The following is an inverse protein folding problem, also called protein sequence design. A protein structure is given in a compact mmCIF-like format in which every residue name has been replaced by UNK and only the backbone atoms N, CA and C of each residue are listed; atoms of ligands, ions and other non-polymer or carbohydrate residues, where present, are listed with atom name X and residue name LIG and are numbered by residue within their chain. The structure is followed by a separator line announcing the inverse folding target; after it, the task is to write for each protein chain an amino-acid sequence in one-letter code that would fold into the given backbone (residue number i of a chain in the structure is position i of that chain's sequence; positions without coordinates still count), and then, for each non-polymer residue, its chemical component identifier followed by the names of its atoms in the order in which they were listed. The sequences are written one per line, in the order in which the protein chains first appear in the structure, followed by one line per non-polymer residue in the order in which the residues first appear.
data_IF_618222604020
#
_entry.id   IF_618222604020
#
_cell.length_a   1.000
_cell.length_b   1.000
_cell.length_c   1.000
_cell.angle_alpha   90.00
_cell.angle_beta   90.00
_cell.angle_gamma   90.00
#
_symmetry.space_group_name_H-M   'P 1'
#
loop_
_entity.id
_entity.type
_entity.pdbx_description
1 polymer ?
#
# COMPACT_ATOMS: atom_id res chain seq x y z
N UNK A 1 -18.41 9.85 4.60
CA UNK A 1 -18.05 10.67 3.81
C UNK A 1 -18.09 9.86 2.61
N UNK A 2 -18.97 9.68 1.26
CA UNK A 2 -18.26 9.05 0.56
C UNK A 2 -17.98 10.05 -0.76
N UNK A 3 -16.68 10.09 -0.06
CA UNK A 3 -15.60 10.91 -1.34
C UNK A 3 -15.05 9.71 -2.24
N UNK A 4 -14.97 10.42 -3.68
CA UNK A 4 -14.03 9.22 -4.74
C UNK A 4 -12.75 9.25 -3.72
N UNK A 5 -11.89 7.42 -3.49
CA UNK A 5 -10.87 7.09 -2.82
C UNK A 5 -9.67 8.28 -3.32
N UNK A 6 -8.97 8.73 -2.70
CA UNK A 6 -8.34 9.77 -3.65
C UNK A 6 -6.57 8.59 -3.72
N UNK A 7 -5.68 9.40 -3.94
CA UNK A 7 -4.03 8.61 -4.65
C UNK A 7 -3.49 8.34 -3.42
N UNK A 8 -3.92 8.94 -2.30
CA UNK A 8 -3.66 8.36 -0.97
C UNK A 8 -3.79 7.74 -0.45
N UNK A 9 -5.70 7.70 -0.29
CA UNK A 9 -6.02 6.58 0.12
C UNK A 9 -5.49 4.96 -0.33
N UNK A 10 -5.54 4.86 -2.11
CA UNK A 10 -5.25 4.06 -2.81
C UNK A 10 -3.80 3.59 -2.09
N UNK A 11 -2.83 4.07 -2.03
CA UNK A 11 -1.65 3.92 -1.22
C UNK A 11 -1.00 3.44 -0.06
N UNK A 12 -2.60 3.87 1.07
CA UNK A 12 -2.55 3.72 2.78
C UNK A 12 -2.57 2.12 2.30
N UNK A 13 -4.18 2.03 1.28
CA UNK A 13 -4.56 0.62 1.39
C UNK A 13 -3.56 -0.39 0.91
N UNK A 14 -3.19 -0.04 -0.34
CA UNK A 14 -1.68 -0.84 -0.43
C UNK A 14 -0.83 -1.61 0.66
N UNK A 15 -0.34 -0.53 1.29
CA UNK A 15 0.86 -0.52 2.30
C UNK A 15 0.34 -1.36 3.51
N UNK A 16 -1.40 -0.90 4.11
CA UNK A 16 -1.95 -2.09 4.57
C UNK A 16 -1.84 -3.24 4.52
N UNK A 17 -2.24 -3.66 3.01
CA UNK A 17 -2.53 -4.94 2.73
C UNK A 17 -1.12 -5.80 2.68
N UNK A 18 -0.19 -5.23 2.29
CA UNK A 18 1.38 -5.58 2.44
C UNK A 18 1.56 -5.97 4.00
N UNK A 19 1.17 -5.03 4.80
CA UNK A 19 2.00 -5.57 6.21
C UNK A 19 0.69 -5.97 6.83
N UNK A 20 -0.60 -6.14 6.80
CA UNK A 20 -1.55 -6.99 7.27
C UNK A 20 -0.93 -8.47 7.15
N UNK A 21 -0.14 -8.68 5.87
CA UNK A 21 0.62 -10.05 5.30
C UNK A 21 1.53 -10.69 5.90
N UNK A 22 2.46 -9.90 7.29
CA UNK A 22 3.11 -10.14 7.78
C UNK A 22 4.49 -8.83 7.00
N UNK A 23 4.17 -8.22 6.46
CA UNK A 23 4.92 -7.55 5.60
C UNK A 23 5.78 -7.81 4.24
N UNK A 24 4.98 -9.01 4.18
CA UNK A 24 5.24 -9.67 2.43
C UNK A 24 3.89 -9.80 2.09
N UNK A 25 3.83 -10.11 0.49
CA UNK A 25 2.51 -10.36 -0.31
C UNK A 25 2.43 -10.70 -1.39
N UNK A 26 2.62 -11.81 -2.42
CA UNK A 26 2.49 -12.49 -3.88
C UNK A 26 1.56 -10.95 -4.25
N UNK A 27 2.38 -10.98 -5.64
CA UNK A 27 2.15 -9.55 -6.66
C UNK A 27 0.35 -9.83 -6.52
N UNK A 28 0.24 -11.27 -7.06
CA UNK A 28 -1.35 -11.62 -7.42
C UNK A 28 -2.72 -11.37 -6.35
N UNK A 29 -2.10 -11.76 -5.28
CA UNK A 29 -3.09 -11.52 -3.57
C UNK A 29 -3.26 -10.21 -3.40
N UNK A 30 -1.84 -9.13 -3.90
CA UNK A 30 -2.48 -7.68 -3.41
C UNK A 30 -3.18 -7.12 -4.58
N UNK A 31 -2.97 -7.51 -5.80
CA UNK A 31 -4.06 -7.63 -7.06
C UNK A 31 -5.29 -7.75 -6.57
N UNK A 32 -5.94 -8.91 -5.88
CA UNK A 32 -7.63 -9.40 -5.42
C UNK A 32 -7.59 -8.49 -4.28
N UNK A 33 -7.01 -7.80 -3.37
CA UNK A 33 -7.28 -7.21 -2.36
C UNK A 33 -7.30 -5.52 -2.91
N UNK A 34 -7.03 -5.02 -3.65
CA UNK A 34 -7.24 -3.72 -4.45
C UNK A 34 -8.12 -3.94 -4.58
N UNK A 35 -9.80 -2.73 -4.68
CA UNK A 35 -10.64 -2.62 -4.54
C UNK A 35 -10.08 -1.73 -6.18
N UNK A 36 -9.58 -2.37 -7.15
CA UNK A 36 -9.17 -1.23 -8.38
C UNK A 36 -8.48 -2.46 -8.94
N UNK A 37 -8.55 -1.61 -10.88
CA UNK A 37 -8.22 -2.91 -11.71
C UNK A 37 -6.58 -3.05 -12.09
N UNK A 38 -6.57 -4.45 -12.47
CA UNK A 38 -5.32 -4.24 -12.57
C UNK A 38 -4.17 -3.46 -13.22
N UNK A 39 -4.47 -2.93 -13.97
CA UNK A 39 -3.40 -1.42 -15.11
C UNK A 39 -3.30 -0.66 -13.69
N UNK A 40 -4.10 0.29 -12.90
CA UNK A 40 -4.65 1.11 -12.13
C UNK A 40 -3.21 0.64 -11.33
N UNK A 41 -3.55 -0.07 -10.69
CA UNK A 41 -3.10 -1.24 -9.32
C UNK A 41 -1.03 -1.15 -9.68
N UNK A 42 -0.72 -1.51 -11.00
CA UNK A 42 0.42 -2.04 -11.58
C UNK A 42 1.09 -0.45 -11.57
N UNK A 43 0.48 0.25 -11.56
CA UNK A 43 0.91 1.62 -12.28
C UNK A 43 1.70 2.44 -10.72
N UNK A 44 0.25 1.85 -9.57
CA UNK A 44 0.85 2.36 -8.53
C UNK A 44 2.01 1.75 -7.78
N UNK A 45 1.81 0.26 -7.71
CA UNK A 45 3.21 -0.79 -7.66
C UNK A 45 4.64 -0.12 -7.79
N UNK A 46 4.67 0.40 -9.16
CA UNK A 46 5.53 0.87 -9.70
C UNK A 46 5.61 2.31 -9.03
N UNK A 47 5.06 2.92 -8.95
CA UNK A 47 5.84 4.25 -8.20
C UNK A 47 6.12 4.13 -6.76
N UNK A 48 5.15 3.24 -6.26
CA UNK A 48 5.80 3.05 -4.91
C UNK A 48 7.43 2.04 -4.96
N UNK A 49 7.12 1.20 -5.89
CA UNK A 49 8.80 0.56 -6.39
C UNK A 49 9.41 1.48 -6.28
N UNK A 50 9.72 2.57 -7.11
CA UNK A 50 10.50 3.52 -7.95
C UNK A 50 10.06 4.51 -6.44
N UNK A 51 9.44 5.18 -5.33
CA UNK A 51 9.82 5.89 -4.12
C UNK A 51 10.08 4.91 -2.67
N UNK A 52 10.40 3.62 -3.57
CA UNK A 52 11.22 2.88 -2.47
C UNK A 52 10.62 2.23 -1.34
N UNK A 53 9.20 2.54 -1.18
CA UNK A 53 8.51 2.21 -0.26
C UNK A 53 7.89 0.90 -0.19
N UNK A 54 8.21 -0.38 -1.35
CA UNK A 54 8.42 -1.54 -1.29
C UNK A 54 9.29 -1.84 -2.10
N UNK A 55 9.67 -3.23 -1.80
CA UNK A 55 10.43 -3.92 -2.71
C UNK A 55 10.22 -5.57 -3.08
N UNK A 56 10.72 -5.35 -4.56
CA UNK A 56 10.70 -6.96 -5.03
C UNK A 56 11.60 -7.91 -4.32
N UNK A 57 11.09 -8.98 -3.37
CA UNK A 57 12.02 -9.97 -3.84
C UNK A 57 11.64 -11.24 -4.09
N UNK A 58 12.53 -12.48 -4.73
CA UNK A 58 12.17 -13.34 -4.96
C UNK A 58 12.79 -14.60 -3.73
N UNK A 59 12.20 -15.14 -3.61
CA UNK A 59 11.28 -16.37 -2.46
C UNK A 59 11.94 -17.56 -3.81
N UNK A 60 12.77 -18.32 -3.71
CA UNK A 60 12.72 -19.82 -4.70
C UNK A 60 12.33 -18.98 -5.75
N UNK A 61 11.22 -20.02 -6.40
CA UNK A 61 10.35 -19.77 -7.82
C UNK A 61 9.20 -18.78 -7.62
N UNK A 62 8.74 -18.24 -6.82
CA UNK A 62 7.76 -16.95 -6.67
C UNK A 62 8.38 -15.15 -6.29
N UNK A 63 7.54 -14.62 -6.77
CA UNK A 63 8.31 -13.04 -6.16
C UNK A 63 7.23 -12.53 -5.27
N UNK A 64 7.53 -11.86 -4.37
CA UNK A 64 6.62 -11.00 -3.65
C UNK A 64 7.33 -9.91 -3.59
N UNK A 65 6.54 -9.39 -2.93
CA UNK A 65 6.49 -7.43 -3.05
C UNK A 65 6.42 -7.61 -1.08
N UNK A 66 7.54 -7.09 -0.49
CA UNK A 66 7.73 -6.64 0.64
C UNK A 66 7.63 -4.81 1.10
N UNK A 67 7.04 -4.60 2.31
CA UNK A 67 7.23 -3.30 2.85
C UNK A 67 8.18 -3.14 3.35
N UNK A 68 9.00 -1.34 2.77
CA UNK A 68 10.39 -1.29 3.54
C UNK A 68 10.36 -0.48 4.69
N UNK A 69 11.14 0.08 5.34
CA UNK A 69 10.70 0.55 6.31
C UNK A 69 10.44 2.38 6.32
N UNK A 70 10.88 2.33 5.14
CA UNK A 70 10.37 3.77 4.48
C UNK A 70 8.83 3.66 4.66
N UNK A 71 8.46 2.76 3.41
CA UNK A 71 6.95 2.56 3.19
C UNK A 71 6.24 2.60 4.88
N UNK A 72 6.77 1.70 5.96
CA UNK A 72 6.27 1.75 7.34
C UNK A 72 6.08 2.88 7.87
N UNK A 73 6.98 3.73 7.74
CA UNK A 73 7.20 4.58 8.72
C UNK A 73 5.92 6.09 7.79
N UNK A 74 6.12 5.51 6.38
CA UNK A 74 5.07 6.37 5.48
C UNK A 74 3.82 6.13 6.30
N UNK A 75 3.22 5.18 6.21
CA UNK A 75 2.00 4.32 6.45
C UNK A 75 1.62 5.00 7.76
N UNK A 76 2.66 5.19 9.26
CA UNK A 76 2.25 4.90 9.96
C UNK A 76 2.13 6.58 10.30
N UNK A 77 2.93 7.88 9.32
CA UNK A 77 2.52 9.34 9.72
C UNK A 77 0.73 9.33 8.67
N UNK A 78 0.19 8.59 7.78
CA UNK A 78 -0.48 8.80 7.19
C UNK A 78 -1.98 8.40 8.03
N UNK A 79 -1.63 7.47 9.20
CA UNK A 79 -2.59 6.79 9.84
C UNK A 79 -2.64 7.78 11.17
N UNK A 80 -1.68 8.43 11.70
CA UNK A 80 -1.48 9.71 12.23
C UNK A 80 -2.65 11.15 11.79
N UNK A 81 -2.60 11.53 10.37
CA UNK A 81 -2.66 12.38 9.96
C UNK A 81 -4.25 11.72 9.79
N UNK A 82 -4.87 10.42 9.31
CA UNK A 82 -6.07 10.04 9.19
C UNK A 82 -6.79 10.56 11.04
N UNK A 83 -6.17 9.73 11.87
CA UNK A 83 -6.57 10.05 13.49
C UNK A 83 -6.62 11.46 13.62
N UNK A 84 -6.11 12.32 13.26
CA UNK A 84 -6.00 13.72 13.71
C UNK A 84 -7.43 14.06 12.64
N UNK A 85 -7.74 14.27 11.42
CA UNK A 85 -8.82 14.67 10.92
C UNK A 85 -9.95 14.03 11.57
N UNK A 86 -10.51 12.50 11.38
CA UNK A 86 -11.61 12.05 12.54
C UNK A 86 -11.36 12.75 13.72
N UNK A 87 -10.40 12.63 14.42
CA UNK A 87 -10.94 13.42 15.78
C UNK A 87 -11.32 15.08 15.81
N UNK A 88 -11.20 15.50 15.06
CA UNK A 88 -11.33 17.03 14.65
C UNK A 88 -12.66 17.34 13.67
N UNK A 89 -13.17 16.39 13.12
CA UNK A 89 -14.23 16.02 12.09
C UNK A 89 -13.82 17.01 10.71
N UNK A 90 -13.13 16.97 10.33
CA UNK A 90 -12.48 17.82 9.24
C UNK A 90 -12.76 16.59 7.88
#
# INVERSE_FOLDING_TARGET
MEGKRTRIDIIGDMLSSILDKGGEIKPTHLMYKSNMSHTQMKLYLEDLIAKEFVRKIRKGNYEYITISDKGCSFLQKLKEVKEFEEAFGL
#
